data_IF_230198449619
#
_entry.id   IF_230198449619
#
_cell.length_a   1.000
_cell.length_b   1.000
_cell.length_c   1.000
_cell.angle_alpha   90.00
_cell.angle_beta   90.00
_cell.angle_gamma   90.00
#
_symmetry.space_group_name_H-M   'P 1'
#
loop_
_entity.id
_entity.type
_entity.pdbx_description
1 polymer ?
#
# COMPACT_ATOMS: atom_id res chain seq x y z
N UNK A 1 -74.58 12.56 59.21
CA UNK A 1 -73.59 13.84 59.03
C UNK A 1 -73.53 13.60 57.74
N UNK A 2 -74.06 13.79 57.06
CA UNK A 2 -73.99 15.58 56.18
C UNK A 2 -72.50 15.79 55.48
N UNK A 3 -72.45 16.02 54.08
CA UNK A 3 -73.52 17.00 53.13
C UNK A 3 -72.87 16.67 51.08
N UNK A 4 -73.82 16.53 50.37
CA UNK A 4 -73.97 17.35 49.08
C UNK A 4 -72.81 17.80 48.46
N UNK A 5 -72.70 17.61 47.42
CA UNK A 5 -73.23 18.28 46.31
C UNK A 5 -72.90 17.54 44.69
N UNK A 6 -73.66 17.50 43.78
CA UNK A 6 -74.05 17.84 42.22
C UNK A 6 -73.04 18.16 41.15
N UNK A 7 -73.88 17.81 40.20
CA UNK A 7 -74.00 18.78 38.89
C UNK A 7 -72.49 18.01 37.76
N UNK A 8 -72.23 17.44 37.03
CA UNK A 8 -72.82 17.40 35.17
C UNK A 8 -71.75 18.13 34.41
N UNK A 9 -71.25 18.06 33.57
CA UNK A 9 -71.77 17.94 32.17
C UNK A 9 -70.41 17.57 31.26
N UNK A 10 -70.86 17.32 29.69
CA UNK A 10 -70.22 16.35 28.60
C UNK A 10 -69.31 17.48 28.33
N UNK A 11 -68.27 17.00 27.71
CA UNK A 11 -67.44 17.88 26.75
C UNK A 11 -67.11 17.10 25.61
N UNK A 12 -67.61 16.91 24.39
CA UNK A 12 -67.74 16.86 23.21
C UNK A 12 -66.25 17.18 22.86
N UNK A 13 -65.32 16.30 22.27
CA UNK A 13 -63.84 16.46 21.66
C UNK A 13 -63.28 15.42 20.90
N UNK A 14 -63.61 15.83 19.40
CA UNK A 14 -63.10 15.72 18.17
C UNK A 14 -62.10 14.58 17.72
N UNK A 15 -62.61 13.98 16.51
CA UNK A 15 -62.23 12.98 15.56
C UNK A 15 -60.62 13.95 15.11
N UNK A 16 -59.34 13.77 15.20
CA UNK A 16 -58.40 13.86 14.45
C UNK A 16 -58.12 12.59 13.79
N UNK A 17 -58.23 13.13 12.00
CA UNK A 17 -57.50 12.01 11.12
C UNK A 17 -56.02 12.69 11.09
N UNK A 18 -55.49 11.84 11.59
CA UNK A 18 -53.87 12.07 11.49
C UNK A 18 -53.35 11.20 10.18
N UNK A 19 -53.33 12.19 8.93
CA UNK A 19 -52.80 11.88 7.89
C UNK A 19 -51.15 11.54 8.25
N UNK A 20 -50.83 10.08 8.30
CA UNK A 20 -49.55 9.66 8.47
C UNK A 20 -48.50 9.72 7.28
N UNK A 21 -48.20 10.65 6.69
CA UNK A 21 -47.32 10.96 5.65
C UNK A 21 -46.20 10.45 6.17
N UNK A 22 -45.95 9.38 5.97
CA UNK A 22 -44.20 8.36 5.82
C UNK A 22 -43.31 9.46 5.00
N UNK A 23 -42.01 9.61 5.37
CA UNK A 23 -40.76 10.14 4.74
C UNK A 23 -40.77 9.20 3.76
N UNK A 24 -40.63 8.86 2.80
CA UNK A 24 -39.85 8.47 1.46
C UNK A 24 -38.25 8.41 1.89
N UNK A 25 -37.55 7.63 2.73
CA UNK A 25 -36.12 7.17 2.94
C UNK A 25 -35.86 7.13 1.81
N UNK A 26 -35.25 7.92 1.19
CA UNK A 26 -34.33 7.88 0.07
C UNK A 26 -32.64 7.46 0.58
N UNK A 27 -32.51 5.99 0.15
CA UNK A 27 -31.67 5.04 0.28
C UNK A 27 -30.55 5.56 -0.36
N UNK A 28 -30.02 6.37 -0.11
CA UNK A 28 -28.90 6.94 -1.10
C UNK A 28 -27.77 5.57 -1.36
N UNK A 29 -27.65 4.96 -1.64
CA UNK A 29 -26.38 4.23 -2.15
C UNK A 29 -24.85 4.97 -2.16
N UNK A 30 -24.62 5.35 -0.92
CA UNK A 30 -23.00 5.19 -0.81
C UNK A 30 -22.21 4.55 -1.10
N UNK A 31 -21.86 4.71 -2.69
CA UNK A 31 -20.20 3.93 -2.94
C UNK A 31 -19.63 5.18 -2.14
N UNK A 32 -18.90 4.31 -1.21
CA UNK A 32 -17.81 5.13 -0.78
C UNK A 32 -16.59 4.82 -1.47
N UNK A 33 -16.16 5.37 -2.11
CA UNK A 33 -14.78 5.32 -2.58
C UNK A 33 -14.23 5.85 -1.84
N UNK A 34 -13.09 4.65 -0.98
CA UNK A 34 -12.44 5.46 0.24
C UNK A 34 -11.79 5.76 -0.36
N UNK A 35 -11.00 7.49 -0.87
CA UNK A 35 -10.00 8.18 -0.89
C UNK A 35 -8.92 7.97 0.65
N UNK A 36 -8.09 6.98 0.81
CA UNK A 36 -7.59 6.87 1.32
C UNK A 36 -6.45 7.76 1.81
N UNK A 37 -6.41 8.75 2.38
CA UNK A 37 -5.60 9.93 2.97
C UNK A 37 -4.23 9.69 2.84
N UNK A 38 -3.15 10.02 2.49
CA UNK A 38 -1.64 9.52 3.18
C UNK A 38 -1.62 9.18 4.34
N UNK A 39 -1.28 7.59 4.01
CA UNK A 39 -1.66 6.53 4.93
C UNK A 39 -1.16 6.44 6.57
N UNK A 40 -1.79 5.96 7.42
CA UNK A 40 -1.48 5.59 8.57
C UNK A 40 0.12 4.97 8.62
N UNK A 41 0.69 5.76 9.73
CA UNK A 41 2.03 4.63 9.48
C UNK A 41 2.52 3.47 9.77
N UNK A 42 2.78 3.03 8.46
CA UNK A 42 2.78 1.26 8.68
C UNK A 42 3.31 0.63 9.78
N UNK A 43 3.78 0.98 10.85
CA UNK A 43 4.21 0.21 11.91
C UNK A 43 2.98 0.40 13.02
N UNK A 44 2.31 1.19 13.02
CA UNK A 44 0.71 0.98 13.61
C UNK A 44 -0.33 -0.51 12.82
N UNK A 45 0.18 -0.53 11.90
CA UNK A 45 -0.53 -1.86 11.26
C UNK A 45 -0.40 -2.99 11.57
N UNK A 46 -1.36 -3.98 11.90
CA UNK A 46 -1.18 -5.38 12.09
C UNK A 46 -0.74 -6.48 10.99
N UNK A 47 -0.54 -7.56 11.77
CA UNK A 47 -0.19 -8.54 10.80
C UNK A 47 -0.83 -8.98 9.21
N UNK A 48 -0.54 -8.71 8.41
CA UNK A 48 -1.13 -8.87 7.39
C UNK A 48 -0.54 -8.94 6.20
N UNK A 49 -1.10 -9.17 4.68
CA UNK A 49 -0.36 -8.57 3.84
C UNK A 49 -1.28 -7.27 3.12
N UNK A 50 -0.33 -6.20 2.88
CA UNK A 50 -0.46 -4.84 2.19
C UNK A 50 -0.04 -4.05 0.79
N UNK A 51 -0.82 -3.90 0.46
CA UNK A 51 -0.33 -2.92 -0.91
C UNK A 51 -0.41 -1.14 -1.00
N UNK A 52 1.20 -1.03 -0.66
CA UNK A 52 1.35 0.82 -1.42
C UNK A 52 1.64 1.17 -2.63
N UNK A 53 1.35 2.53 -2.72
CA UNK A 53 1.68 2.76 -4.37
C UNK A 53 1.90 3.85 -4.21
N UNK A 54 2.99 4.95 -4.83
CA UNK A 54 3.16 6.66 -4.60
C UNK A 54 2.09 7.12 -5.20
N UNK A 55 1.07 6.66 -5.93
CA UNK A 55 0.10 7.62 -6.59
C UNK A 55 -1.53 7.19 -6.17
N UNK A 56 -2.02 8.50 -5.99
CA UNK A 56 -3.39 7.32 -5.68
C UNK A 56 -4.25 6.91 -6.76
N UNK A 57 -5.32 5.66 -6.07
CA UNK A 57 -5.56 5.29 -7.13
C UNK A 57 -7.20 5.92 -7.52
N UNK A 58 -6.87 6.18 -9.31
CA UNK A 58 -7.52 6.52 -9.43
C UNK A 58 -9.24 6.02 -9.92
N UNK A 59 -10.30 6.79 -10.75
CA UNK A 59 -11.82 5.93 -11.33
C UNK A 59 -11.17 4.07 -11.57
N UNK A 60 -9.80 4.02 -12.40
CA UNK A 60 -10.05 2.64 -12.90
C UNK A 60 -8.91 1.62 -11.33
N UNK A 61 -9.07 0.37 -11.53
CA UNK A 61 -8.33 -0.58 -10.78
C UNK A 61 -7.10 -0.93 -11.11
N UNK A 62 -6.21 0.07 -11.98
CA UNK A 62 -5.13 0.39 -12.16
C UNK A 62 -4.24 0.79 -11.06
N UNK A 63 -2.97 0.01 -11.21
CA UNK A 63 -1.96 0.23 -10.01
C UNK A 63 -1.39 1.75 -10.92
N UNK A 64 -0.59 2.59 -9.74
CA UNK A 64 -0.23 3.71 -10.34
C UNK A 64 0.74 3.98 -9.35
N UNK A 65 1.95 4.64 -10.54
CA UNK A 65 3.34 4.92 -9.56
C UNK A 65 3.91 3.96 -9.25
N UNK A 66 4.82 3.52 -8.56
CA UNK A 66 6.02 2.55 -7.90
C UNK A 66 4.60 2.26 -6.50
N UNK A 67 4.99 0.73 -6.55
CA UNK A 67 4.57 0.09 -5.64
C UNK A 67 4.89 -0.56 -4.78
N UNK A 68 4.59 -1.34 -3.86
CA UNK A 68 5.44 -2.17 -2.89
C UNK A 68 4.12 -2.87 -2.35
N UNK A 69 4.30 -4.24 -2.25
CA UNK A 69 3.34 -5.52 -2.05
C UNK A 69 4.48 -6.40 -0.90
N UNK A 70 3.34 -6.42 -0.27
CA UNK A 70 4.33 -7.02 1.49
C UNK A 70 4.12 -7.48 2.64
N UNK A 71 4.59 -8.30 3.23
CA UNK A 71 4.17 -9.03 4.28
C UNK A 71 4.09 -7.93 5.59
N UNK A 72 3.95 -8.08 6.54
CA UNK A 72 4.20 -7.26 7.66
C UNK A 72 3.63 -8.56 8.94
N UNK A 73 4.70 -8.89 9.33
CA UNK A 73 4.80 -9.68 11.13
C UNK A 73 5.65 -8.95 12.27
N UNK A 74 5.06 -8.33 13.36
CA UNK A 74 5.66 -7.49 13.66
C UNK A 74 5.72 -6.56 13.09
N UNK A 75 7.60 -5.62 13.30
CA UNK A 75 8.16 -4.79 12.82
C UNK A 75 8.82 -5.70 11.74
N UNK A 76 8.63 -6.49 10.86
CA UNK A 76 9.58 -6.97 9.96
C UNK A 76 8.19 -7.14 8.51
N UNK A 77 8.78 -6.62 7.65
CA UNK A 77 8.58 -6.53 6.35
C UNK A 77 9.21 -7.49 5.28
N UNK A 78 8.60 -8.12 4.66
CA UNK A 78 8.94 -8.70 3.57
C UNK A 78 8.10 -8.43 2.19
N UNK A 79 8.42 -7.99 0.89
CA UNK A 79 7.89 -7.64 0.15
C UNK A 79 8.60 -6.94 -1.36
N UNK A 80 7.63 -7.04 -2.35
CA UNK A 80 8.20 -6.50 -3.83
C UNK A 80 8.04 -4.88 -3.78
N UNK A 81 9.23 -4.17 -4.12
CA UNK A 81 8.59 -3.07 -4.53
C UNK A 81 8.87 -3.13 -6.08
N UNK A 82 8.05 -2.61 -6.87
CA UNK A 82 8.13 -2.39 -8.40
C UNK A 82 7.59 -1.20 -8.90
N UNK A 83 7.63 -1.26 -10.54
CA UNK A 83 7.13 -0.50 -11.38
C UNK A 83 5.70 -1.79 -12.12
N UNK A 84 4.49 -1.06 -11.83
CA UNK A 84 3.30 -1.78 -12.45
C UNK A 84 3.62 -1.81 -14.01
N UNK A 85 3.10 -3.08 -14.54
CA UNK A 85 3.17 -3.30 -15.76
C UNK A 85 4.56 -3.55 -16.51
N UNK A 86 5.80 -3.33 -15.38
CA UNK A 86 6.75 -3.69 -16.42
C UNK A 86 7.60 -4.92 -15.48
N UNK A 87 8.66 -5.20 -15.54
CA UNK A 87 9.43 -6.35 -15.11
C UNK A 87 10.11 -5.79 -13.82
N UNK A 88 10.52 -4.38 -13.96
CA UNK A 88 11.41 -3.87 -12.98
C UNK A 88 10.61 -4.10 -11.58
N UNK A 89 11.60 -4.49 -10.70
CA UNK A 89 11.13 -4.94 -9.30
C UNK A 89 12.59 -5.59 -8.65
N UNK A 90 12.30 -5.27 -7.10
CA UNK A 90 13.51 -5.50 -6.56
C UNK A 90 12.58 -5.77 -4.96
N UNK A 91 13.09 -7.12 -4.24
CA UNK A 91 12.78 -7.27 -3.49
C UNK A 91 13.51 -6.92 -2.16
N UNK A 92 12.50 -6.68 -1.01
CA UNK A 92 13.41 -5.80 0.25
C UNK A 92 12.91 -6.57 1.45
N UNK A 93 13.76 -6.99 2.39
CA UNK A 93 13.51 -7.59 3.73
C UNK A 93 13.89 -6.56 4.91
N UNK A 94 12.98 -5.87 5.98
CA UNK A 94 13.35 -5.12 6.48
C UNK A 94 13.03 -4.90 8.13
N UNK A 95 13.33 -3.83 8.26
CA UNK A 95 12.38 -3.86 9.69
C UNK A 95 11.44 -2.34 9.44
N UNK A 96 10.48 -2.04 10.09
CA UNK A 96 9.66 -0.60 10.08
C UNK A 96 10.07 0.45 11.17
N UNK A 97 10.42 1.41 10.88
CA UNK A 97 10.53 2.55 11.32
C UNK A 97 9.22 3.68 11.28
N UNK A 98 8.25 3.98 12.12
CA UNK A 98 7.06 4.45 12.01
C UNK A 98 6.69 4.45 10.33
N UNK A 99 6.67 5.13 9.04
CA UNK A 99 6.49 4.86 7.59
C UNK A 99 7.44 4.72 6.76
N UNK A 100 9.14 4.06 7.11
CA UNK A 100 10.02 3.79 6.59
C UNK A 100 10.24 2.36 6.85
N UNK A 101 11.18 1.58 6.16
CA UNK A 101 11.54 0.23 5.83
C UNK A 101 13.05 0.29 6.28
N UNK A 102 13.86 -0.06 7.19
CA UNK A 102 15.43 -0.32 6.92
C UNK A 102 15.91 -1.50 6.86
N UNK A 103 16.76 -2.19 6.12
CA UNK A 103 17.15 -3.53 6.17
C UNK A 103 18.00 -3.71 4.54
N UNK A 104 17.86 -4.95 3.85
CA UNK A 104 18.42 -5.22 2.82
C UNK A 104 17.38 -5.15 1.77
N UNK A 105 18.12 -5.48 0.14
CA UNK A 105 17.19 -5.54 -1.00
C UNK A 105 17.65 -6.41 -1.88
N UNK A 106 17.13 -7.29 -2.44
CA UNK A 106 17.85 -8.03 -4.05
C UNK A 106 17.09 -7.60 -4.97
N UNK A 107 17.57 -7.78 -6.29
CA UNK A 107 16.82 -7.07 -7.56
C UNK A 107 17.96 -8.63 -8.31
N UNK A 108 17.06 -9.03 -9.54
CA UNK A 108 17.18 -9.73 -10.33
C UNK A 108 17.67 -8.45 -11.58
N UNK A 109 18.63 -8.64 -12.60
CA UNK A 109 19.20 -7.90 -12.81
C UNK A 109 18.71 -8.40 -14.83
N UNK A 110 18.01 -8.23 -15.70
CA UNK A 110 18.45 -8.53 -17.00
C UNK A 110 19.10 -7.95 -18.18
N UNK A 111 19.76 -7.64 -18.87
CA UNK A 111 20.42 -6.93 -19.86
C UNK A 111 19.42 -7.46 -20.78
N UNK A 112 18.54 -6.75 -21.59
CA UNK A 112 18.09 -6.56 -22.94
C UNK A 112 17.49 -5.06 -23.20
N UNK A 113 17.47 -4.16 -21.86
CA UNK A 113 17.04 -3.45 -21.96
C UNK A 113 17.47 -1.99 -21.10
N UNK A 114 18.44 -2.31 -20.53
CA UNK A 114 19.12 -0.68 -19.89
C UNK A 114 20.45 -1.04 -19.94
N UNK A 115 20.67 0.23 -20.41
CA UNK A 115 22.83 0.58 -20.21
C UNK A 115 23.04 1.08 -18.55
N UNK A 116 22.80 -0.07 -17.83
CA UNK A 116 23.10 0.31 -16.57
C UNK A 116 24.81 -0.49 -16.42
N UNK A 117 25.18 0.54 -15.70
CA UNK A 117 26.73 0.30 -15.57
C UNK A 117 26.23 0.08 -13.57
N UNK A 118 25.76 -1.19 -14.20
CA UNK A 118 25.36 -2.11 -12.51
C UNK A 118 26.77 -1.72 -12.11
N UNK A 119 28.04 -2.33 -12.49
CA UNK A 119 29.22 -2.47 -11.49
C UNK A 119 29.24 -1.07 -10.16
N UNK A 120 29.15 0.28 -11.25
CA UNK A 120 30.00 1.57 -10.86
C UNK A 120 28.31 1.84 -9.59
N UNK A 121 27.49 1.57 -9.84
CA UNK A 121 26.37 1.77 -8.89
C UNK A 121 25.86 1.32 -7.61
N UNK A 122 26.22 -0.63 -8.02
CA UNK A 122 26.58 -1.10 -6.80
C UNK A 122 27.90 -0.93 -5.39
N UNK A 123 28.74 -0.73 -5.90
CA UNK A 123 30.17 -0.21 -5.53
C UNK A 123 30.01 0.80 -4.26
N UNK A 124 28.98 1.86 -4.64
CA UNK A 124 28.88 3.14 -3.51
C UNK A 124 28.19 2.97 -2.32
N UNK A 125 28.99 3.56 -1.14
CA UNK A 125 28.65 3.33 0.30
C UNK A 125 27.87 4.26 0.65
N UNK A 126 27.58 5.33 -0.59
CA UNK A 126 26.31 6.43 -0.74
C UNK A 126 25.21 6.31 -1.07
N UNK A 127 24.10 6.18 -0.19
CA UNK A 127 22.55 6.12 -0.17
C UNK A 127 22.07 6.43 -2.40
N UNK A 128 22.08 5.98 -3.09
CA UNK A 128 21.44 6.51 -4.09
C UNK A 128 19.95 6.04 -4.56
N UNK A 129 19.13 6.74 -4.77
CA UNK A 129 17.88 6.18 -5.49
C UNK A 129 18.30 5.09 -6.31
N UNK A 130 16.94 3.91 -6.01
CA UNK A 130 16.79 2.93 -6.98
C UNK A 130 16.23 2.99 -8.49
N UNK A 131 15.17 4.24 -8.18
CA UNK A 131 14.89 4.80 -9.24
C UNK A 131 15.28 6.25 -9.61
N UNK A 132 15.55 6.95 -10.80
CA UNK A 132 16.24 8.18 -11.16
C UNK A 132 14.88 9.63 -10.31
N UNK A 133 13.60 9.05 -10.45
CA UNK A 133 12.39 9.78 -10.40
C UNK A 133 11.69 10.04 -8.83
N UNK A 134 11.95 9.21 -7.99
CA UNK A 134 11.33 9.40 -7.24
C UNK A 134 12.30 9.82 -5.35
N UNK A 135 13.13 8.74 -5.29
CA UNK A 135 13.89 8.88 -4.30
C UNK A 135 13.57 7.91 -3.31
N UNK A 136 12.54 7.19 -3.47
CA UNK A 136 11.35 6.81 -2.22
C UNK A 136 12.46 5.59 -1.79
N UNK A 137 13.08 4.46 -2.78
CA UNK A 137 14.20 3.35 -2.32
C UNK A 137 15.33 4.15 -2.64
N UNK A 138 15.85 4.20 -1.34
CA UNK A 138 17.32 4.35 -1.81
C UNK A 138 18.36 2.79 -1.41
N UNK A 139 19.10 2.72 -2.00
CA UNK A 139 20.23 1.19 -1.83
C UNK A 139 21.48 2.23 -2.20
N UNK A 140 22.32 1.41 -1.13
CA UNK A 140 23.70 1.44 -0.72
C UNK A 140 24.90 0.22 -0.93
N UNK A 141 26.24 0.08 -1.30
CA UNK A 141 26.73 -1.20 -0.98
C UNK A 141 26.36 -2.59 -1.89
N UNK A 142 26.02 -1.90 -2.45
CA UNK A 142 25.77 -2.94 -4.03
C UNK A 142 26.70 -4.03 -4.26
N UNK A 143 26.49 -5.60 -4.69
CA UNK A 143 27.20 -6.04 -4.78
C UNK A 143 26.05 -7.81 -5.72
N UNK A 144 27.22 -7.84 -6.75
CA UNK A 144 26.75 -9.01 -7.77
C UNK A 144 27.06 -10.33 -6.67
N UNK A 145 25.60 -11.16 -6.22
CA UNK A 145 25.95 -12.25 -5.62
C UNK A 145 26.28 -13.35 -6.90
N UNK A 146 25.35 -13.79 -8.27
CA UNK A 146 25.84 -14.12 -9.60
C UNK A 146 26.09 -13.41 -10.50
N UNK A 147 26.56 -14.09 -11.58
CA UNK A 147 26.97 -12.87 -12.76
C UNK A 147 27.03 -13.95 -14.01
N UNK A 148 26.03 -13.95 -14.85
CA UNK A 148 26.30 -14.84 -16.25
C UNK A 148 26.86 -13.89 -16.57
N UNK A 149 28.08 -13.87 -17.32
CA UNK A 149 29.24 -12.85 -18.02
C UNK A 149 28.75 -13.38 -19.56
N UNK A 150 28.29 -12.52 -19.99
CA UNK A 150 28.03 -11.95 -21.32
C UNK A 150 28.65 -13.08 -22.39
N UNK A 151 27.37 -13.51 -22.85
CA UNK A 151 27.52 -14.26 -24.53
C UNK A 151 27.26 -12.63 -25.04
N UNK A 152 27.88 -12.81 -26.75
CA UNK A 152 28.07 -10.96 -27.28
C UNK A 152 26.55 -10.98 -27.80
N UNK A 153 25.90 -12.04 -27.56
CA UNK A 153 24.39 -12.46 -28.35
C UNK A 153 23.19 -12.07 -27.17
N UNK A 154 23.44 -12.35 -25.93
CA UNK A 154 22.58 -12.93 -24.89
C UNK A 154 22.54 -11.38 -23.73
N UNK A 155 23.41 -10.38 -23.67
CA UNK A 155 23.28 -9.47 -22.65
C UNK A 155 23.62 -10.42 -21.21
N UNK A 156 23.67 -9.58 -20.61
CA UNK A 156 24.20 -9.98 -18.97
C UNK A 156 22.71 -10.01 -17.73
N UNK A 157 22.79 -11.32 -17.29
CA UNK A 157 21.98 -11.68 -15.92
C UNK A 157 22.67 -11.98 -14.78
N UNK A 158 21.83 -11.80 -14.06
CA UNK A 158 22.32 -11.96 -12.53
C UNK A 158 21.82 -11.13 -11.37
N UNK A 159 21.90 -11.30 -9.97
CA UNK A 159 21.19 -11.13 -8.63
C UNK A 159 22.69 -9.96 -8.54
N UNK A 160 21.77 -9.18 -8.19
CA UNK A 160 22.29 -7.72 -7.29
C UNK A 160 21.62 -7.83 -5.76
N UNK A 161 22.65 -7.79 -4.72
CA UNK A 161 22.31 -7.93 -3.10
C UNK A 161 22.49 -6.24 -2.73
N UNK A 162 22.00 -5.49 -2.02
CA UNK A 162 22.28 -4.28 -1.55
C UNK A 162 21.90 -4.39 0.03
N UNK A 163 23.07 -4.60 0.77
CA UNK A 163 22.96 -4.95 1.97
C UNK A 163 21.82 -3.42 2.81
N UNK A 164 21.94 -2.34 2.40
CA UNK A 164 21.72 -1.03 2.94
C UNK A 164 20.50 -0.47 2.03
N UNK A 165 19.24 -1.23 2.50
CA UNK A 165 17.83 -0.34 1.72
C UNK A 165 17.01 0.59 2.77
N UNK A 166 17.09 1.74 2.07
CA UNK A 166 15.89 2.25 3.26
C UNK A 166 14.58 2.25 2.06
N UNK A 167 13.66 2.74 2.26
CA UNK A 167 12.31 3.06 1.56
C UNK A 167 10.93 3.40 2.82
N UNK A 168 11.24 5.00 1.57
CA UNK A 168 10.00 5.73 2.45
C UNK A 168 8.61 5.53 1.77
N UNK A 169 7.41 5.16 2.85
CA UNK A 169 6.31 5.35 2.57
C UNK A 169 5.16 5.98 3.06
N UNK A 170 5.77 7.28 3.57
CA UNK A 170 4.72 8.24 4.09
C UNK A 170 3.86 8.90 2.85
N UNK A 171 4.08 9.44 2.27
CA UNK A 171 3.38 9.63 0.89
C UNK A 171 2.89 8.20 -0.35
N UNK A 172 2.74 7.25 0.50
CA UNK A 172 2.21 6.30 -0.21
C UNK A 172 0.32 6.12 -0.09
N UNK A 173 0.29 5.31 -0.89
CA UNK A 173 -1.36 5.12 -0.60
C UNK A 173 -1.51 3.79 -0.40
N UNK A 174 -2.78 3.56 0.01
CA UNK A 174 -2.98 2.04 0.78
C UNK A 174 -3.90 1.55 -0.81
N UNK A 175 -3.50 0.61 -1.83
CA UNK A 175 -4.38 -0.29 -2.09
C UNK A 175 -5.07 -1.56 -1.80
N UNK A 176 -6.24 -2.10 -2.16
CA UNK A 176 -6.33 -3.66 -1.67
C UNK A 176 -5.45 -4.06 -2.24
N UNK A 177 -4.87 -5.32 -1.54
CA UNK A 177 -3.99 -5.97 -1.85
C UNK A 177 -3.98 -6.82 -2.75
N UNK A 178 -5.62 -7.29 -3.00
CA UNK A 178 -5.90 -8.55 -3.60
C UNK A 178 -5.63 -9.82 -3.06
N UNK A 179 -5.51 -10.88 -4.55
CA UNK A 179 -5.21 -12.33 -4.44
C UNK A 179 -3.97 -12.31 -4.14
N UNK A 180 -2.97 -11.51 -5.10
CA UNK A 180 -1.37 -11.36 -5.10
C UNK A 180 -0.49 -11.70 -4.18
N UNK A 181 0.10 -12.57 -3.59
CA UNK A 181 0.87 -12.75 -2.29
C UNK A 181 1.86 -12.26 -2.27
N UNK A 182 2.43 -11.57 -1.12
CA UNK A 182 4.01 -11.41 -1.48
C UNK A 182 4.79 -11.97 -1.27
N UNK A 183 5.63 -12.20 -1.73
CA UNK A 183 6.91 -12.60 -1.86
C UNK A 183 7.16 -13.51 -0.28
N UNK A 184 7.80 -14.75 0.35
CA UNK A 184 8.12 -15.24 1.92
C UNK A 184 9.01 -14.94 2.06
N UNK A 185 10.24 -14.81 1.09
CA UNK A 185 11.28 -14.56 1.34
C UNK A 185 12.43 -13.08 0.19
N UNK A 186 13.50 -13.07 0.65
CA UNK A 186 13.86 -12.39 -0.55
C UNK A 186 15.25 -13.32 -1.32
N UNK A 187 14.92 -14.95 -1.33
CA UNK A 187 15.58 -15.42 -1.95
C UNK A 187 14.85 -15.82 -3.49
N UNK A 188 15.74 -16.17 -4.68
CA UNK A 188 15.19 -16.09 -5.79
C UNK A 188 14.83 -17.76 -5.84
N UNK A 189 13.87 -18.12 -6.36
CA UNK A 189 13.43 -19.28 -6.69
C UNK A 189 14.10 -20.19 -7.53
#
# INVERSE_FOLDING_TARGET
>A
MTYLQRLRLAAIGSLLLGSAIAPAVLAQSATQQVQYAAGLPIATLGDANYRYCSQPQGESDRLQGLCFLFRKQGDEIIGQYFEPYTERSICLHGVIQTSSVSGFARQQIFSESENVQVPDRLASDTLAPWDQSSGYLMLAQGRMLDFDGESQLAGYSGTALFPVAKLDLAEFYRYNAGSTLPPQNCELE
#
